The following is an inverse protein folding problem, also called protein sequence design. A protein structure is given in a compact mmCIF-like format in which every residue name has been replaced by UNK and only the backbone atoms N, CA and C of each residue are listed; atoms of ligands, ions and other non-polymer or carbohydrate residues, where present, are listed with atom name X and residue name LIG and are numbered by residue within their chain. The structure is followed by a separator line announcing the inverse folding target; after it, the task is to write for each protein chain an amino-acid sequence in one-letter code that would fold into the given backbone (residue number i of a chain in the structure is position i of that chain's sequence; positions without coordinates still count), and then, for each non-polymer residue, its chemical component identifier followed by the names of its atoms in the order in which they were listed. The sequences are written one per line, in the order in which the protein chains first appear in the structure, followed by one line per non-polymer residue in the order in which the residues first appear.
data_IF_870787094958
#
_entry.id   IF_870787094958
#
_cell.length_a   1.000
_cell.length_b   1.000
_cell.length_c   1.000
_cell.angle_alpha   90.00
_cell.angle_beta   90.00
_cell.angle_gamma   90.00
#
_symmetry.space_group_name_H-M   'P 1'
#
loop_
_entity.id
_entity.type
_entity.pdbx_description
1 polymer ?
#
# COMPACT_ATOMS: atom_id res chain seq x y z
N UNK A 1 -15.07 -8.39 2.76
CA UNK A 1 -15.49 -7.74 2.92
C UNK A 1 -14.58 -6.97 2.49
N UNK A 2 -14.03 -6.87 1.32
CA UNK A 2 -13.04 -6.12 0.65
C UNK A 2 -12.37 -4.80 1.26
N UNK A 3 -11.23 -4.83 0.53
CA UNK A 3 -10.27 -3.69 1.42
C UNK A 3 -10.85 -2.65 0.49
N UNK A 4 -10.71 -1.26 1.92
CA UNK A 4 -11.97 0.31 1.43
C UNK A 4 -10.50 0.65 0.90
N UNK A 5 -10.09 0.69 -0.32
CA UNK A 5 -9.05 1.84 -0.87
C UNK A 5 -8.97 3.25 -0.61
N UNK A 6 -10.29 3.80 -0.58
CA UNK A 6 -10.75 5.08 0.02
C UNK A 6 -9.60 5.56 1.30
N UNK A 7 -10.09 4.64 2.03
CA UNK A 7 -9.36 4.83 3.57
C UNK A 7 -8.06 4.58 3.25
N UNK A 8 -7.05 3.86 2.68
CA UNK A 8 -5.62 3.55 2.70
C UNK A 8 -5.44 4.64 1.85
N UNK A 9 -6.43 5.36 0.91
CA UNK A 9 -5.68 6.74 0.14
C UNK A 9 -5.44 8.02 1.56
N UNK A 10 -6.49 7.59 1.85
CA UNK A 10 -6.31 8.70 3.27
C UNK A 10 -5.35 8.91 4.40
N UNK A 11 -5.36 7.34 4.63
CA UNK A 11 -4.51 7.18 5.63
C UNK A 11 -2.79 7.19 5.72
N UNK A 12 -2.61 6.99 4.20
CA UNK A 12 -1.39 6.84 4.12
C UNK A 12 -1.12 7.16 2.40
N UNK A 13 -0.77 8.54 2.62
CA UNK A 13 -0.56 9.79 1.29
C UNK A 13 0.46 9.43 1.26
N UNK A 14 1.44 9.18 0.16
CA UNK A 14 2.76 9.19 -0.24
C UNK A 14 3.92 8.47 0.26
N UNK A 15 2.89 7.31 0.81
CA UNK A 15 3.32 6.14 0.95
C UNK A 15 3.29 5.20 0.23
N UNK A 16 4.03 3.87 0.28
CA UNK A 16 4.00 2.76 -0.13
C UNK A 16 3.39 1.70 0.85
N UNK A 17 2.69 1.32 0.23
CA UNK A 17 1.80 0.22 0.84
C UNK A 17 2.04 -1.15 0.43
N UNK A 18 2.43 -2.18 0.92
CA UNK A 18 2.01 -3.50 0.04
C UNK A 18 1.13 -4.46 1.11
N UNK A 19 0.25 -4.97 -0.09
CA UNK A 19 -1.15 -5.79 0.09
C UNK A 19 -0.54 -6.94 -0.37
N UNK A 20 -1.58 -8.26 0.77
CA UNK A 20 -1.14 -9.09 0.07
C UNK A 20 -2.39 -9.66 -0.85
N UNK A 21 -2.56 -11.02 -1.55
CA UNK A 21 -2.82 -11.35 -2.54
C UNK A 21 -4.48 -11.12 -2.30
N UNK A 22 -4.93 -10.85 -0.73
CA UNK A 22 -6.64 -10.91 -0.81
C UNK A 22 -6.77 -9.29 -0.92
N UNK A 23 -5.52 -8.88 -1.24
CA UNK A 23 -6.04 -7.04 -1.12
C UNK A 23 -5.95 -6.67 0.55
N UNK A 24 -5.15 -7.56 1.66
CA UNK A 24 -5.09 -6.25 2.95
C UNK A 24 -3.55 -6.24 2.95
N UNK A 25 -3.58 -4.83 3.80
CA UNK A 25 -2.71 -4.38 3.74
C UNK A 25 -1.55 -5.26 5.16
N UNK A 26 -0.36 -5.22 4.46
CA UNK A 26 0.48 -5.99 5.36
C UNK A 26 1.35 -4.64 6.28
N UNK A 27 1.80 -4.13 4.85
CA UNK A 27 2.70 -2.92 5.95
C UNK A 27 2.85 -2.03 4.66
N UNK A 28 3.40 -0.53 5.22
CA UNK A 28 3.62 0.55 4.27
C UNK A 28 4.62 0.68 5.25
N UNK A 29 5.25 1.95 4.18
CA UNK A 29 6.41 2.66 4.23
C UNK A 29 6.54 3.97 3.41
N UNK A 30 7.91 5.12 3.65
CA UNK A 30 7.88 6.09 2.76
C UNK A 30 8.73 5.41 1.51
N UNK A 31 9.42 4.14 1.89
CA UNK A 31 10.67 3.88 0.80
C UNK A 31 9.78 2.28 0.78
N UNK A 32 9.66 2.19 -0.88
CA UNK A 32 9.32 0.71 -1.36
C UNK A 32 10.48 0.05 -0.99
N UNK A 33 11.08 -0.12 -0.84
CA UNK A 33 11.98 -1.47 0.01
C UNK A 33 12.21 -1.85 1.34
N UNK A 34 11.63 -0.76 1.90
CA UNK A 34 11.46 -0.61 3.30
C UNK A 34 10.22 -1.48 3.75
N UNK A 35 9.23 -0.99 2.62
CA UNK A 35 7.59 -1.76 2.97
C UNK A 35 7.85 -3.06 2.27
N UNK A 36 8.64 -3.32 1.35
CA UNK A 36 8.43 -4.77 0.78
C UNK A 36 9.30 -5.34 1.77
N UNK A 37 10.12 -5.06 2.65
CA UNK A 37 11.20 -5.70 3.52
C UNK A 37 10.54 -6.02 4.63
N UNK A 38 9.38 -5.17 5.14
CA UNK A 38 8.60 -5.30 6.04
C UNK A 38 6.77 -6.58 5.93
N UNK A 39 6.96 -6.74 4.27
CA UNK A 39 6.30 -7.26 4.01
C UNK A 39 6.93 -9.17 4.05
N UNK A 40 8.23 -8.94 3.60
CA UNK A 40 8.57 -9.89 3.40
C UNK A 40 9.12 -10.55 4.69
N UNK A 41 9.22 -9.95 6.15
CA UNK A 41 9.68 -10.13 7.38
C UNK A 41 8.37 -11.08 7.82
N UNK A 42 7.20 -10.22 7.47
CA UNK A 42 6.11 -11.00 7.95
C UNK A 42 5.23 -12.20 7.11
N UNK A 43 6.27 -12.77 6.11
CA UNK A 43 6.31 -14.08 5.41
C UNK A 43 5.54 -13.73 4.00
N UNK A 44 5.46 -12.48 3.63
CA UNK A 44 5.11 -12.54 2.00
C UNK A 44 5.83 -12.29 1.18
N UNK A 45 6.57 -13.04 0.34
CA UNK A 45 7.46 -12.77 -0.67
C UNK A 45 6.90 -11.70 -1.49
N UNK A 46 5.82 -12.21 -2.27
CA UNK A 46 5.62 -10.85 -3.22
C UNK A 46 4.36 -10.19 -3.22
N UNK A 47 4.57 -9.00 -2.17
CA UNK A 47 3.34 -8.68 -1.89
C UNK A 47 2.82 -7.58 -3.11
N UNK A 48 1.63 -7.38 -3.02
CA UNK A 48 1.41 -6.26 -3.89
C UNK A 48 1.46 -4.93 -3.48
N UNK A 49 2.93 -4.24 -4.20
CA UNK A 49 3.17 -2.74 -3.91
C UNK A 49 2.17 -1.70 -4.70
N UNK A 50 2.18 -0.67 -3.68
CA UNK A 50 0.96 -0.15 -4.22
C UNK A 50 1.77 1.36 -3.78
N UNK A 51 1.82 2.76 -4.38
CA UNK A 51 2.13 4.31 -3.76
C UNK A 51 1.27 4.99 -3.56
N UNK A 52 0.55 5.21 -2.40
CA UNK A 52 -0.96 6.53 -2.68
C UNK A 52 -0.47 7.37 -2.72
N UNK A 53 -0.95 8.08 -3.93
CA UNK A 53 -0.34 9.66 -4.40
C UNK A 53 -0.76 10.33 -3.02
N UNK A 54 0.14 11.24 -3.25
CA UNK A 54 0.07 12.66 -2.57
C UNK A 54 -1.02 13.53 -2.63
N UNK A 55 -1.45 13.98 -3.86
CA UNK A 55 -1.68 14.50 -4.19
C UNK A 55 -3.76 14.16 -4.64
N UNK A 56 -4.54 14.72 -3.92
CA UNK A 56 -6.29 14.21 -4.11
C UNK A 56 -6.37 14.49 -5.54
N UNK A 57 -5.70 14.14 -6.53
CA UNK A 57 -5.91 14.25 -7.77
C UNK A 57 -6.67 13.53 -8.78
N UNK A 58 -7.68 14.25 -9.74
CA UNK A 58 -8.71 13.08 -10.06
C UNK A 58 -8.01 13.01 -11.56
N UNK A 59 -8.21 12.61 -11.79
CA UNK A 59 -7.83 12.73 -13.31
C UNK A 59 -8.34 11.89 -13.73
N UNK A 60 -9.15 11.90 -13.71
CA UNK A 60 -9.78 11.74 -14.87
C UNK A 60 -10.34 11.84 -15.22
N UNK A 61 -9.99 12.16 -15.17
CA UNK A 61 -10.60 12.93 -16.11
C UNK A 61 -10.57 12.74 -16.12
#
# INVERSE_FOLDING_TARGET
MGIDLTSIYKKYKGLWVALDKNWKLVSYDRDIKKAHKKASVKGFKEPIMFKVPTKNTVYFG
#
